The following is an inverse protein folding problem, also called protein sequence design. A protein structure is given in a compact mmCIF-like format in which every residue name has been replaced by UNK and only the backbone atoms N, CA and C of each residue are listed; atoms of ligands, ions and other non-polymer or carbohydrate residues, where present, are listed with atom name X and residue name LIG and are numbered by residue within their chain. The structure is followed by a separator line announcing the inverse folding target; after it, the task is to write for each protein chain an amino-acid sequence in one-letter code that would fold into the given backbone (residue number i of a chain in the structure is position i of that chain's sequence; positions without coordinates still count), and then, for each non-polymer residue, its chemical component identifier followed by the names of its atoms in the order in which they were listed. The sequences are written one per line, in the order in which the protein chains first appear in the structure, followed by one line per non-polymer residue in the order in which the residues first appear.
data_IF_685518915483
#
_entry.id   IF_685518915483
#
_cell.length_a   1.000
_cell.length_b   1.000
_cell.length_c   1.000
_cell.angle_alpha   90.00
_cell.angle_beta   90.00
_cell.angle_gamma   90.00
#
_symmetry.space_group_name_H-M   'P 1'
#
loop_
_entity.id
_entity.type
_entity.pdbx_description
1 polymer ?
#
# COMPACT_ATOMS: atom_id res chain seq x y z
N UNK A 1 -30.46 -27.17 -12.21
CA UNK A 1 -29.46 -27.48 -11.71
C UNK A 1 -29.60 -27.69 -10.19
N UNK A 2 -29.31 -28.73 -9.92
CA UNK A 2 -29.68 -29.16 -8.26
C UNK A 2 -29.08 -28.19 -6.93
N UNK A 3 -29.44 -28.25 -5.83
CA UNK A 3 -29.65 -27.31 -4.96
C UNK A 3 -27.98 -27.68 -4.50
N UNK A 4 -27.86 -28.64 -4.48
CA UNK A 4 -26.50 -29.13 -3.97
C UNK A 4 -25.35 -28.63 -4.79
N UNK A 5 -25.55 -28.32 -6.61
CA UNK A 5 -24.62 -27.83 -7.07
C UNK A 5 -24.47 -26.10 -7.24
N UNK A 6 -25.35 -25.67 -6.50
CA UNK A 6 -25.58 -24.07 -6.08
C UNK A 6 -24.81 -24.21 -4.71
N UNK A 7 -25.30 -24.79 -4.18
CA UNK A 7 -24.21 -24.51 -2.91
C UNK A 7 -22.73 -24.61 -2.57
N UNK A 8 -22.28 -25.52 -3.40
CA UNK A 8 -21.02 -25.87 -3.58
C UNK A 8 -20.55 -24.97 -4.60
N UNK A 9 -20.87 -24.16 -5.65
CA UNK A 9 -20.19 -23.48 -6.08
C UNK A 9 -20.12 -21.77 -5.39
N UNK A 10 -21.32 -21.70 -4.29
CA UNK A 10 -21.01 -20.48 -3.73
C UNK A 10 -19.84 -20.71 -2.75
N UNK A 11 -19.56 -21.72 -2.07
CA UNK A 11 -18.60 -21.90 -1.28
C UNK A 11 -17.51 -22.04 -2.20
N UNK A 12 -17.24 -22.35 -3.28
CA UNK A 12 -15.85 -22.01 -3.76
C UNK A 12 -16.17 -20.70 -3.97
N UNK A 13 -16.67 -19.79 -4.50
CA UNK A 13 -16.80 -18.53 -4.43
C UNK A 13 -16.41 -17.83 -3.33
N UNK A 14 -17.03 -18.25 -2.33
CA UNK A 14 -16.79 -17.35 -1.14
C UNK A 14 -15.20 -17.90 -0.98
N UNK A 15 -14.58 -19.24 -0.86
CA UNK A 15 -12.81 -19.57 -0.95
C UNK A 15 -12.08 -18.20 -1.31
N UNK A 16 -12.35 -18.32 -3.00
CA UNK A 16 -11.54 -17.11 -3.74
C UNK A 16 -11.82 -16.17 -3.35
N UNK A 17 -13.12 -15.49 -2.65
CA UNK A 17 -13.32 -14.03 -2.52
C UNK A 17 -12.20 -13.80 -1.19
N UNK A 18 -12.12 -15.00 -0.14
CA UNK A 18 -11.09 -14.68 0.55
C UNK A 18 -9.87 -15.04 0.35
N UNK A 19 -9.34 -15.73 -0.20
CA UNK A 19 -8.23 -16.26 -0.95
C UNK A 19 -7.78 -14.55 -1.35
N UNK A 20 -8.35 -14.30 -2.55
CA UNK A 20 -7.88 -12.73 -2.86
C UNK A 20 -7.46 -11.65 -2.20
N UNK A 21 -8.49 -11.43 -0.96
CA UNK A 21 -8.56 -10.49 0.11
C UNK A 21 -7.20 -11.12 0.97
N UNK A 22 -7.01 -11.92 1.17
CA UNK A 22 -5.59 -12.32 1.30
C UNK A 22 -4.64 -11.92 0.53
N UNK A 23 -4.07 -12.09 -0.49
CA UNK A 23 -3.66 -12.07 -1.52
C UNK A 23 -3.09 -10.48 -2.01
N UNK A 24 -4.57 -9.59 -1.86
CA UNK A 24 -4.29 -7.91 -2.07
C UNK A 24 -4.01 -7.44 -0.66
N UNK A 25 -3.97 -7.82 0.41
CA UNK A 25 -3.33 -7.37 1.92
C UNK A 25 -1.99 -7.89 2.04
N UNK A 26 -1.47 -8.84 1.30
CA UNK A 26 -0.30 -9.54 1.47
C UNK A 26 0.41 -8.70 0.46
N UNK A 27 0.32 -9.21 -0.57
CA UNK A 27 0.97 -8.04 -1.47
C UNK A 27 1.10 -6.53 -1.22
N UNK A 28 -0.49 -5.65 -0.49
CA UNK A 28 0.03 -4.30 -0.20
C UNK A 28 1.53 -4.31 0.91
N UNK A 29 1.31 -5.07 2.07
CA UNK A 29 2.38 -5.00 2.55
C UNK A 29 3.53 -5.57 2.46
N UNK A 30 3.81 -6.31 1.55
CA UNK A 30 4.81 -6.91 0.51
C UNK A 30 5.67 -5.27 -0.32
N UNK A 31 4.11 -4.76 -0.40
CA UNK A 31 4.79 -3.19 -1.37
C UNK A 31 5.27 -2.46 -0.63
N UNK A 32 5.37 -2.04 0.62
CA UNK A 32 5.52 -1.62 1.61
C UNK A 32 7.23 -2.10 2.51
N UNK A 33 6.84 -2.74 2.70
CA UNK A 33 8.10 -3.44 2.65
C UNK A 33 9.40 -3.42 1.90
N UNK A 34 8.88 -3.90 0.64
CA UNK A 34 9.95 -3.68 -0.21
C UNK A 34 10.63 -2.11 -0.94
N UNK A 35 9.13 -1.09 -0.63
CA UNK A 35 10.01 0.16 -0.76
C UNK A 35 10.63 0.91 -0.01
N UNK A 36 10.75 0.58 1.36
CA UNK A 36 11.34 0.60 2.83
C UNK A 36 12.73 0.02 2.75
N UNK A 37 12.86 -1.96 1.84
CA UNK A 37 14.87 -1.91 1.28
C UNK A 37 15.37 -1.47 0.58
N UNK A 38 14.58 -0.94 -0.61
CA UNK A 38 15.03 -0.54 -2.00
C UNK A 38 15.36 0.70 -1.41
N UNK A 39 14.86 1.80 -0.41
CA UNK A 39 15.25 2.72 -0.09
C UNK A 39 14.65 3.81 -0.87
N UNK A 40 13.69 3.71 -1.38
CA UNK A 40 12.91 4.24 -2.43
C UNK A 40 11.89 5.27 -1.77
N UNK A 41 11.01 4.61 -0.64
CA UNK A 41 10.20 5.72 0.85
C UNK A 41 10.92 5.03 2.20
N UNK A 42 11.37 5.95 3.30
CA UNK A 42 11.15 5.95 4.05
C UNK A 42 10.15 6.43 4.94
N UNK A 43 9.50 4.88 5.74
CA UNK A 43 8.49 5.11 6.44
C UNK A 43 8.49 5.65 8.21
N UNK A 44 9.70 5.40 8.61
CA UNK A 44 10.36 5.72 9.54
C UNK A 44 9.93 7.41 10.14
N UNK A 45 10.78 7.88 8.70
CA UNK A 45 10.36 9.65 8.88
C UNK A 45 9.20 10.22 9.16
N UNK A 46 7.90 9.46 8.57
CA UNK A 46 6.75 9.90 8.87
C UNK A 46 6.48 9.85 10.71
N UNK A 47 6.99 8.69 11.32
CA UNK A 47 6.61 8.32 12.74
C UNK A 47 7.06 9.67 13.33
N UNK A 48 8.61 9.89 12.95
CA UNK A 48 9.41 10.64 14.10
C UNK A 48 8.80 12.44 13.16
N UNK A 49 7.98 12.81 12.37
CA UNK A 49 7.85 13.88 11.80
C UNK A 49 6.95 14.57 13.30
N UNK A 50 5.90 13.62 13.83
CA UNK A 50 5.65 13.67 15.49
C UNK A 50 6.11 14.35 16.72
N UNK A 51 7.22 13.37 16.43
CA UNK A 51 8.55 13.75 17.44
C UNK A 51 9.11 14.65 17.56
N UNK A 52 9.24 15.72 16.02
CA UNK A 52 10.08 16.45 15.45
C UNK A 52 9.20 17.59 15.06
N UNK A 53 8.00 18.10 15.70
CA UNK A 53 7.02 18.97 14.70
C UNK A 53 7.98 20.79 14.66
N UNK A 54 9.40 20.73 14.82
CA UNK A 54 9.59 22.37 14.33
C UNK A 54 8.98 22.99 13.92
N UNK A 55 8.89 24.45 13.84
CA UNK A 55 8.52 25.11 12.74
C UNK A 55 9.54 25.60 11.52
N UNK A 56 11.18 24.48 11.64
CA UNK A 56 12.07 25.20 10.82
C UNK A 56 12.00 23.39 10.33
N UNK A 57 11.41 22.43 10.46
CA UNK A 57 11.61 21.18 9.47
C UNK A 57 11.69 21.39 8.35
N UNK A 58 12.77 20.55 7.79
CA UNK A 58 12.74 20.57 6.36
C UNK A 58 11.68 19.92 6.05
N UNK A 59 10.92 19.43 4.81
CA UNK A 59 10.26 18.98 4.04
C UNK A 59 10.27 17.56 4.08
N UNK A 60 9.68 16.44 4.12
CA UNK A 60 10.31 15.02 4.30
C UNK A 60 10.42 14.11 2.66
N UNK A 61 9.89 14.79 1.52
CA UNK A 61 10.02 14.02 0.22
C UNK A 61 10.78 15.50 -0.46
N UNK A 62 11.32 15.20 -1.21
CA UNK A 62 11.80 15.97 -2.29
C UNK A 62 10.56 16.82 -3.41
N UNK A 63 10.42 17.58 -3.50
CA UNK A 63 9.34 18.30 -3.87
C UNK A 63 10.04 18.19 -5.81
N UNK A 64 9.40 16.92 -6.33
CA UNK A 64 10.04 16.89 -7.75
C UNK A 64 9.47 18.71 -8.79
N UNK A 65 10.90 19.48 -8.44
CA UNK A 65 10.87 20.67 -9.35
C UNK A 65 10.44 20.02 -10.99
N UNK A 66 9.46 20.18 -11.77
CA UNK A 66 9.21 20.13 -13.00
C UNK A 66 9.61 21.18 -13.36
N UNK A 67 10.43 21.15 -14.05
CA UNK A 67 11.28 22.89 -14.48
C UNK A 67 9.95 23.05 -15.23
N UNK A 68 8.92 23.83 -15.30
CA UNK A 68 8.41 24.53 -15.99
C UNK A 68 9.38 25.21 -17.49
N UNK A 69 9.83 24.92 -18.47
CA UNK A 69 10.79 25.70 -19.32
C UNK A 69 9.63 26.99 -19.24
N UNK A 70 9.53 27.85 -19.14
CA UNK A 70 9.45 28.83 -20.14
C UNK A 70 9.78 29.27 -21.29
N UNK A 71 9.18 28.81 -22.27
CA UNK A 71 9.63 29.16 -23.49
C UNK A 71 9.69 30.28 -23.98
#
# INVERSE_FOLDING_TARGET
MSQETIYTLAGYGKFFILLFVFIVFYSYAYSIYRRQKTGEKDFEKYSNLVLDDSLDSAPLEKRDRKIEKND
#
